data_IF_081926558017
#
_entry.id   IF_081926558017
#
_cell.length_a   1.000
_cell.length_b   1.000
_cell.length_c   1.000
_cell.angle_alpha   90.00
_cell.angle_beta   90.00
_cell.angle_gamma   90.00
#
_symmetry.space_group_name_H-M   'P 1'
#
loop_
_entity.id
_entity.type
_entity.pdbx_description
1 polymer ?
#
# COMPACT_ATOMS: atom_id res chain seq x y z
N UNK A 1 33.76 37.28 -18.23
CA UNK A 1 33.14 36.99 -19.57
C UNK A 1 32.12 35.88 -18.68
N UNK A 2 30.83 36.21 -18.36
CA UNK A 2 30.08 35.52 -18.22
C UNK A 2 29.88 34.19 -18.91
N UNK A 3 30.11 32.75 -18.51
CA UNK A 3 29.96 31.72 -19.48
C UNK A 3 28.36 31.15 -19.74
N UNK A 4 27.75 32.04 -20.43
CA UNK A 4 26.04 32.35 -20.80
C UNK A 4 26.08 30.81 -21.36
N UNK A 5 26.60 29.49 -21.91
CA UNK A 5 26.16 28.40 -22.22
C UNK A 5 26.29 27.53 -20.44
N UNK A 6 26.52 27.93 -19.68
CA UNK A 6 26.60 27.27 -18.43
C UNK A 6 25.30 27.80 -17.75
N UNK A 7 25.39 29.03 -17.82
CA UNK A 7 23.80 29.61 -17.37
C UNK A 7 22.14 29.55 -18.27
N UNK A 8 22.48 29.05 -19.05
CA UNK A 8 20.83 28.52 -19.73
C UNK A 8 20.99 27.52 -19.55
N UNK A 9 21.93 26.58 -18.76
CA UNK A 9 21.45 25.02 -18.51
C UNK A 9 21.21 25.49 -16.95
N UNK A 10 21.60 26.13 -16.42
CA UNK A 10 21.38 26.23 -14.95
C UNK A 10 20.03 26.70 -14.87
N UNK A 11 19.04 27.88 -15.77
CA UNK A 11 18.01 28.20 -15.97
C UNK A 11 17.09 26.95 -15.98
N UNK A 12 17.30 26.50 -17.10
CA UNK A 12 16.56 24.81 -17.53
C UNK A 12 16.46 24.27 -16.41
N UNK A 13 17.68 24.12 -15.67
CA UNK A 13 17.72 22.97 -14.57
C UNK A 13 16.54 23.62 -13.47
N UNK A 14 16.38 25.32 -13.38
CA UNK A 14 16.02 25.80 -12.21
C UNK A 14 13.85 25.65 -12.86
N UNK A 15 14.21 26.21 -13.79
CA UNK A 15 12.04 25.82 -13.97
C UNK A 15 11.75 24.38 -14.09
N UNK A 16 12.61 23.45 -14.56
CA UNK A 16 12.35 22.06 -14.54
C UNK A 16 11.92 21.63 -13.11
N UNK A 17 12.75 21.85 -11.96
CA UNK A 17 12.80 21.58 -10.56
C UNK A 17 11.74 22.48 -9.95
N UNK A 18 11.00 23.92 -10.17
CA UNK A 18 10.30 24.25 -10.09
C UNK A 18 8.42 24.20 -10.64
N UNK A 19 8.89 23.37 -11.77
CA UNK A 19 7.56 22.80 -12.84
C UNK A 19 7.50 21.38 -11.95
N UNK A 20 7.95 20.87 -11.49
CA UNK A 20 7.97 19.57 -10.63
C UNK A 20 7.32 19.97 -8.82
N UNK A 21 8.00 21.17 -8.72
CA UNK A 21 7.84 21.28 -7.28
C UNK A 21 6.25 21.60 -7.32
N UNK A 22 5.21 22.57 -8.59
CA UNK A 22 4.24 23.38 -8.44
C UNK A 22 3.50 21.55 -8.88
N UNK A 23 3.75 20.95 -9.73
CA UNK A 23 2.94 19.65 -9.91
C UNK A 23 2.61 18.78 -8.85
N UNK A 24 3.91 18.55 -7.65
CA UNK A 24 4.02 17.68 -6.59
C UNK A 24 2.97 18.59 -5.36
N UNK A 25 2.90 19.80 -5.77
CA UNK A 25 2.28 20.31 -4.38
C UNK A 25 0.68 20.37 -4.99
N UNK A 26 0.23 20.46 -6.26
CA UNK A 26 -1.00 20.57 -6.81
C UNK A 26 -1.35 19.56 -6.89
N UNK A 27 -0.75 18.10 -6.98
CA UNK A 27 -1.25 16.88 -6.50
C UNK A 27 -1.75 16.17 -5.41
N UNK A 28 -0.90 16.83 -4.61
CA UNK A 28 -1.14 16.30 -2.93
C UNK A 28 -2.38 17.06 -2.15
N UNK A 29 -3.11 18.05 -2.91
CA UNK A 29 -4.06 18.87 -2.97
C UNK A 29 -5.31 18.13 -3.29
N UNK A 30 -5.37 17.79 -4.59
CA UNK A 30 -6.05 16.90 -5.18
C UNK A 30 -6.81 15.68 -4.42
N UNK A 31 -5.51 14.93 -4.04
CA UNK A 31 -5.44 13.59 -3.58
C UNK A 31 -6.66 13.21 -2.40
N UNK A 32 -6.58 14.73 -1.27
CA UNK A 32 -7.27 14.86 -0.64
C UNK A 32 -8.95 15.03 -0.43
N UNK A 33 -9.35 15.31 -1.94
CA UNK A 33 -11.00 15.04 -2.52
C UNK A 33 -11.38 13.74 -2.39
N UNK A 34 -10.91 13.05 -3.27
CA UNK A 34 -10.85 11.75 -4.15
C UNK A 34 -10.08 10.75 -2.84
N UNK A 35 -10.53 10.21 -2.01
CA UNK A 35 -10.35 9.02 -1.50
C UNK A 35 -11.60 8.01 -2.07
N UNK A 36 -11.89 6.97 -3.00
CA UNK A 36 -12.44 6.20 -2.70
C UNK A 36 -12.48 5.62 -1.41
N UNK A 37 -13.53 5.59 -0.58
CA UNK A 37 -13.30 4.91 1.19
C UNK A 37 -13.42 3.51 0.75
N UNK A 38 -12.13 3.17 0.01
CA UNK A 38 -11.81 1.41 0.27
C UNK A 38 -11.82 0.86 1.69
N UNK A 39 -13.16 0.73 1.93
CA UNK A 39 -13.16 0.18 3.74
C UNK A 39 -12.68 -1.25 3.71
N UNK A 40 -11.21 -1.06 3.14
CA UNK A 40 -10.26 -2.39 3.32
C UNK A 40 -10.05 -2.73 4.68
N UNK A 41 -10.79 -3.49 5.76
CA UNK A 41 -10.54 -3.23 7.07
C UNK A 41 -11.06 -3.66 8.01
N UNK A 42 -12.51 -4.59 7.52
CA UNK A 42 -13.25 -5.84 8.06
C UNK A 42 -13.03 -6.88 7.19
N UNK A 43 -12.13 -7.53 7.55
CA UNK A 43 -12.59 -8.98 7.01
C UNK A 43 -13.26 -9.28 8.34
N UNK A 44 -14.80 -9.94 7.74
CA UNK A 44 -15.68 -9.57 8.74
C UNK A 44 -15.92 -11.05 9.63
N UNK A 45 -15.64 -10.98 10.60
CA UNK A 45 -15.34 -12.28 11.46
C UNK A 45 -16.53 -13.56 11.17
N UNK A 46 -15.76 -15.02 11.09
CA UNK A 46 -17.12 -16.10 10.37
C UNK A 46 -18.43 -15.68 11.02
N UNK A 47 -18.35 -15.44 12.50
CA UNK A 47 -19.65 -15.53 13.18
C UNK A 47 -20.32 -13.94 13.40
N UNK A 48 -19.71 -13.04 12.57
CA UNK A 48 -20.18 -11.47 12.19
C UNK A 48 -21.02 -11.79 11.05
N UNK A 49 -20.49 -12.86 9.80
CA UNK A 49 -21.10 -13.19 8.64
C UNK A 49 -22.08 -14.08 8.68
N UNK A 50 -21.95 -14.83 9.74
CA UNK A 50 -23.40 -15.94 9.83
C UNK A 50 -24.35 -15.32 10.94
N UNK A 51 -24.27 -14.26 11.75
CA UNK A 51 -25.36 -13.56 12.28
C UNK A 51 -26.11 -12.69 11.12
N UNK A 52 -25.05 -12.03 9.81
CA UNK A 52 -25.76 -11.10 9.19
C UNK A 52 -26.76 -11.43 8.47
N UNK A 53 -26.12 -13.12 7.87
CA UNK A 53 -27.00 -14.22 6.90
C UNK A 53 -28.15 -15.41 7.93
N UNK A 54 -27.96 -15.15 9.31
CA UNK A 54 -29.01 -15.17 9.50
C UNK A 54 -30.27 -14.66 9.66
N UNK A 55 -29.64 -13.26 9.69
CA UNK A 55 -30.89 -12.17 10.55
C UNK A 55 -30.96 -11.69 8.59
N UNK A 56 -30.99 -12.04 7.10
CA UNK A 56 -31.29 -11.31 6.06
C UNK A 56 -31.90 -12.66 5.73
N UNK A 57 -31.35 -14.08 5.65
CA UNK A 57 -31.81 -15.27 4.78
C UNK A 57 -32.96 -16.31 6.02
N UNK A 58 -32.72 -15.73 7.42
CA UNK A 58 -33.50 -16.60 8.24
C UNK A 58 -33.25 -17.86 7.94
N UNK A 59 -31.40 -18.23 8.18
CA UNK A 59 -30.96 -19.28 8.37
C UNK A 59 -31.47 -20.24 9.27
N UNK A 60 -32.13 -21.30 9.36
CA UNK A 60 -32.20 -22.61 10.37
C UNK A 60 -31.03 -22.96 11.01
N UNK A 61 -30.89 -23.83 12.13
CA UNK A 61 -30.28 -23.81 12.61
C UNK A 61 -29.01 -25.21 12.22
N UNK A 62 -29.41 -25.60 11.08
CA UNK A 62 -28.63 -27.06 10.57
C UNK A 62 -27.69 -26.02 9.44
N UNK A 63 -28.43 -24.89 8.57
CA UNK A 63 -27.70 -24.13 7.68
C UNK A 63 -26.77 -23.65 8.44
N UNK A 64 -27.25 -22.94 9.46
CA UNK A 64 -26.27 -22.06 10.77
C UNK A 64 -24.77 -22.43 10.44
N UNK A 65 -24.92 -24.05 11.23
CA UNK A 65 -24.18 -24.69 11.12
C UNK A 65 -23.24 -25.41 9.77
N UNK A 66 -24.04 -25.30 8.76
CA UNK A 66 -23.36 -26.03 7.65
C UNK A 66 -22.47 -24.41 6.86
N UNK A 67 -23.28 -23.45 7.27
CA UNK A 67 -22.37 -22.08 6.71
C UNK A 67 -21.30 -21.55 8.00
N UNK A 68 -21.46 -21.97 8.74
CA UNK A 68 -19.94 -21.78 9.96
C UNK A 68 -19.03 -22.64 9.65
N UNK A 69 -18.79 -23.81 9.21
CA UNK A 69 -18.26 -24.88 8.83
C UNK A 69 -17.64 -24.30 7.28
N UNK A 70 -18.31 -23.91 6.46
CA UNK A 70 -17.67 -23.17 5.43
C UNK A 70 -16.82 -22.04 5.23
N UNK A 71 -17.21 -21.13 6.23
CA UNK A 71 -16.67 -20.14 6.72
C UNK A 71 -15.48 -19.96 7.22
N UNK A 72 -15.44 -21.21 7.94
CA UNK A 72 -13.74 -21.40 8.81
C UNK A 72 -12.96 -21.61 7.36
N UNK A 73 -13.53 -23.37 6.88
CA UNK A 73 -12.28 -23.52 6.07
C UNK A 73 -12.09 -22.68 5.48
N UNK A 74 -12.64 -21.43 4.47
CA UNK A 74 -12.43 -20.19 3.95
C UNK A 74 -11.25 -19.33 4.58
N UNK A 75 -11.66 -19.36 5.40
CA UNK A 75 -10.17 -18.33 7.06
C UNK A 75 -9.43 -18.61 6.62
N UNK A 76 -9.37 -20.41 6.99
CA UNK A 76 -7.59 -21.01 6.95
C UNK A 76 -7.19 -20.86 5.52
N UNK A 77 -7.85 -21.05 4.32
CA UNK A 77 -7.45 -21.01 3.67
C UNK A 77 -6.89 -19.54 2.95
N UNK A 78 -8.42 -18.66 3.10
CA UNK A 78 -7.85 -17.47 3.02
C UNK A 78 -6.43 -16.37 3.71
N UNK A 79 -6.24 -17.22 5.44
CA UNK A 79 -5.21 -16.92 5.99
C UNK A 79 -3.72 -17.31 5.50
N UNK A 80 -3.41 -18.78 4.93
CA UNK A 80 -2.61 -19.45 3.95
C UNK A 80 -2.11 -18.32 3.08
N UNK A 81 -3.11 -18.50 1.93
CA UNK A 81 -2.85 -17.52 0.54
C UNK A 81 -2.34 -15.93 0.60
N UNK A 82 -2.50 -15.38 1.98
CA UNK A 82 -2.15 -14.12 2.34
C UNK A 82 -1.27 -14.27 2.86
N UNK A 83 -0.58 -15.18 3.46
CA UNK A 83 1.12 -15.47 4.07
C UNK A 83 1.81 -15.83 2.68
N UNK A 84 1.64 -16.40 1.80
CA UNK A 84 2.30 -16.59 0.95
C UNK A 84 2.40 -15.61 -0.31
N UNK A 85 1.29 -15.12 -0.10
CA UNK A 85 1.24 -13.42 -1.46
C UNK A 85 1.83 -12.29 -0.73
N UNK A 86 2.08 -12.35 1.23
CA UNK A 86 3.05 -11.22 1.44
C UNK A 86 4.46 -11.72 1.20
N UNK A 87 4.86 -13.23 1.40
CA UNK A 87 6.44 -13.43 1.06
C UNK A 87 6.83 -13.24 -0.57
N UNK A 88 6.00 -13.25 -1.67
CA UNK A 88 6.08 -13.18 -2.79
C UNK A 88 6.04 -11.42 -2.95
N UNK A 89 5.17 -11.23 -2.90
CA UNK A 89 5.67 -9.54 -2.70
C UNK A 89 6.71 -8.65 -2.19
N UNK A 90 6.90 -9.64 -1.51
CA UNK A 90 8.30 -9.28 -0.48
C UNK A 90 9.98 -9.31 -1.13
N UNK A 91 9.28 -10.86 -1.90
CA UNK A 91 11.16 -10.76 -2.75
C UNK A 91 10.92 -9.96 -3.85
N UNK A 92 9.82 -9.80 -4.81
CA UNK A 92 9.15 -8.52 -6.12
C UNK A 92 9.65 -7.04 -5.56
N UNK A 93 9.74 -6.70 -4.41
CA UNK A 93 9.90 -5.49 -3.77
C UNK A 93 11.12 -5.16 -3.75
N UNK A 94 11.93 -6.43 -3.85
CA UNK A 94 13.87 -6.69 -3.17
C UNK A 94 14.15 -6.62 -4.47
N UNK A 95 13.61 -7.46 -5.29
CA UNK A 95 14.33 -7.13 -7.07
C UNK A 95 14.25 -5.83 -7.50
N UNK A 96 12.69 -5.23 -8.08
CA UNK A 96 12.61 -4.43 -8.02
C UNK A 96 13.57 -3.31 -7.95
N UNK A 97 13.57 -3.04 -6.52
CA UNK A 97 14.74 -1.39 -5.34
C UNK A 97 16.28 -1.93 -6.04
N UNK A 98 16.13 -3.43 -6.18
CA UNK A 98 17.75 -3.60 -6.96
C UNK A 98 18.12 -2.81 -8.40
N UNK A 99 17.30 -3.50 -8.92
CA UNK A 99 17.17 -3.43 -10.69
C UNK A 99 17.09 -1.69 -10.69
N UNK A 100 15.97 -0.78 -10.03
CA UNK A 100 15.71 0.37 -9.88
C UNK A 100 17.40 1.26 -9.29
N UNK A 101 18.01 0.59 -8.07
CA UNK A 101 19.12 0.84 -7.88
C UNK A 101 20.32 1.20 -8.85
N UNK A 102 20.51 0.46 -9.49
CA UNK A 102 21.78 -0.38 -10.65
C UNK A 102 21.70 0.87 -11.59
N UNK A 103 20.53 1.75 -12.10
CA UNK A 103 20.35 2.43 -12.81
C UNK A 103 20.77 3.85 -12.46
N UNK A 104 20.60 4.11 -11.29
CA UNK A 104 20.88 5.48 -10.24
C UNK A 104 22.83 5.56 -9.81
N UNK A 105 22.61 6.82 -10.38
CA UNK A 105 24.21 7.36 -10.25
C UNK A 105 24.29 7.67 -8.11
N UNK A 106 25.65 7.68 -7.59
CA UNK A 106 25.33 7.39 -6.01
C UNK A 106 24.61 8.69 -5.25
N UNK A 107 24.39 9.73 -6.42
CA UNK A 107 23.46 10.76 -5.01
C UNK A 107 22.04 10.60 -5.46
N UNK A 108 21.70 9.85 -6.76
CA UNK A 108 20.19 9.28 -6.65
C UNK A 108 19.81 8.38 -5.82
N UNK A 109 21.10 7.47 -5.60
CA UNK A 109 20.93 6.20 -4.95
C UNK A 109 20.62 6.37 -3.28
N UNK A 110 21.39 7.41 -2.90
CA UNK A 110 21.02 7.95 -1.38
C UNK A 110 19.63 8.70 -1.51
N UNK A 111 19.34 9.21 -2.23
CA UNK A 111 17.80 9.54 -2.23
C UNK A 111 16.48 8.58 -2.51
N UNK A 112 17.02 7.86 -3.16
CA UNK A 112 16.21 6.04 -3.52
C UNK A 112 15.90 5.85 -1.69
N UNK A 113 17.08 5.56 -1.45
CA UNK A 113 17.29 4.46 -0.23
C UNK A 113 16.38 5.03 0.83
N UNK A 114 16.25 6.90 0.96
CA UNK A 114 15.96 7.27 2.04
C UNK A 114 13.85 7.25 1.75
N UNK A 115 13.24 7.47 0.54
CA UNK A 115 12.08 7.34 0.14
C UNK A 115 11.84 5.79 0.62
N UNK A 116 12.75 4.89 -0.18
CA UNK A 116 12.24 3.25 0.44
C UNK A 116 11.98 3.38 1.95
N UNK A 117 13.47 3.49 3.20
CA UNK A 117 13.38 3.93 4.19
C UNK A 117 11.95 4.48 4.61
N UNK A 118 11.51 5.35 4.17
CA UNK A 118 9.96 6.01 4.68
C UNK A 118 9.03 5.41 4.19
N UNK A 119 8.82 4.57 3.12
CA UNK A 119 7.91 3.92 2.76
C UNK A 119 7.58 2.18 3.52
N UNK A 120 9.06 2.23 4.21
CA UNK A 120 9.52 0.83 4.97
C UNK A 120 8.90 1.51 6.18
N UNK A 121 8.76 2.27 6.78
CA UNK A 121 8.63 2.88 8.08
C UNK A 121 7.07 3.05 8.32
N UNK A 122 6.42 3.43 7.49
CA UNK A 122 4.87 3.85 6.84
C UNK A 122 4.42 2.26 7.06
N UNK A 123 4.98 1.41 5.86
CA UNK A 123 4.32 -0.03 6.04
C UNK A 123 4.08 -0.97 7.66
N UNK A 124 5.44 -0.64 8.03
CA UNK A 124 5.52 -1.25 10.05
C UNK A 124 4.23 -0.45 10.39
N UNK A 125 4.40 0.65 10.66
CA UNK A 125 3.72 1.60 11.65
C UNK A 125 1.94 1.33 11.32
N UNK A 126 1.72 1.13 9.94
CA UNK A 126 0.63 0.70 9.35
C UNK A 126 -0.05 -0.83 9.63
N UNK A 127 1.05 -1.93 9.58
CA UNK A 127 0.87 -2.99 10.07
C UNK A 127 0.86 -2.97 11.88
N UNK A 128 1.64 -2.47 12.41
CA UNK A 128 1.41 -2.36 14.25
C UNK A 128 -0.28 -1.86 14.43
N UNK A 129 -0.64 -0.72 13.98
CA UNK A 129 -2.24 -0.21 13.68
C UNK A 129 -3.24 -1.23 13.37
N UNK A 130 -2.57 -2.30 12.55
CA UNK A 130 -3.77 -3.13 12.24
C UNK A 130 -3.66 -4.43 12.81
N UNK A 131 -2.51 -4.96 13.47
CA UNK A 131 -2.28 -5.88 14.50
C UNK A 131 -2.96 -5.46 15.82
N UNK A 132 -3.25 -3.99 16.16
CA UNK A 132 -3.71 -3.17 17.67
C UNK A 132 -4.98 -3.43 17.12
N UNK A 133 -5.66 -3.23 16.13
CA UNK A 133 -7.26 -2.97 15.73
C UNK A 133 -8.06 -4.63 15.98
N UNK A 134 -7.37 -5.41 15.65
CA UNK A 134 -7.76 -6.63 15.43
C UNK A 134 -7.76 -7.92 16.76
N UNK A 135 -6.78 -7.20 18.05
CA UNK A 135 -6.55 -7.69 19.26
C UNK A 135 -7.67 -7.13 19.97
#
# INVERSE_FOLDING_TARGET
>A
MVNTKKQIVVLMVIVLVLGLGIGVLAGRMEQKRRRPVYRHGRSSAPETLIKRFTDELHLDSRQQELVSKILEEKKARIAQFRSEMISKFAKIKSSSREEIRAVLNPEQQAKFDKICRKSDKKMREWEKKYKQRIK
#
